data_IF_664712951593
#
_entry.id   IF_664712951593
#
_cell.length_a   1.000
_cell.length_b   1.000
_cell.length_c   1.000
_cell.angle_alpha   90.00
_cell.angle_beta   90.00
_cell.angle_gamma   90.00
#
_symmetry.space_group_name_H-M   'P 1'
#
loop_
_entity.id
_entity.type
_entity.pdbx_description
1 polymer ?
#
# COMPACT_ATOMS: atom_id res chain seq x y z
N UNK A 1 8.98 30.81 -25.63
CA UNK A 1 8.12 31.17 -24.54
C UNK A 1 6.72 30.60 -24.15
N UNK A 2 6.27 30.55 -24.78
CA UNK A 2 4.69 29.91 -24.80
C UNK A 2 4.96 28.19 -24.23
N UNK A 3 5.89 27.85 -24.29
CA UNK A 3 6.09 26.20 -23.55
C UNK A 3 6.49 26.14 -21.62
N UNK A 4 7.00 27.12 -21.76
CA UNK A 4 6.93 27.62 -20.10
C UNK A 4 5.85 27.76 -19.19
N UNK A 5 4.78 28.54 -19.85
CA UNK A 5 3.47 28.94 -19.00
C UNK A 5 2.53 27.59 -19.43
N UNK A 6 2.56 26.62 -20.44
CA UNK A 6 1.61 25.49 -20.57
C UNK A 6 2.04 24.90 -19.25
N UNK A 7 3.82 24.07 -18.86
CA UNK A 7 4.41 23.72 -18.44
C UNK A 7 3.61 23.67 -16.55
N UNK A 8 3.92 25.25 -16.40
CA UNK A 8 3.57 25.99 -15.20
C UNK A 8 1.73 25.75 -14.87
N UNK A 9 0.90 25.65 -15.93
CA UNK A 9 -0.48 25.41 -15.71
C UNK A 9 -0.39 24.06 -15.49
N UNK A 10 0.08 22.84 -16.32
CA UNK A 10 -0.13 21.79 -15.74
C UNK A 10 0.07 21.14 -14.24
N UNK A 11 1.67 22.07 -13.65
CA UNK A 11 2.14 21.69 -12.64
C UNK A 11 0.50 22.34 -11.93
N UNK A 12 0.06 23.61 -11.91
CA UNK A 12 -0.38 24.10 -11.54
C UNK A 12 -2.44 23.15 -10.53
N UNK A 13 -2.68 22.65 -11.96
CA UNK A 13 -3.20 21.46 -11.84
C UNK A 13 -3.24 20.31 -11.23
N UNK A 14 -2.05 19.69 -11.16
CA UNK A 14 -1.44 18.63 -10.67
C UNK A 14 -1.68 18.50 -8.96
N UNK A 15 -1.06 19.74 -8.93
CA UNK A 15 -0.79 20.57 -7.20
C UNK A 15 -2.14 20.06 -6.61
N UNK A 16 -3.71 21.29 -7.73
CA UNK A 16 -4.44 21.13 -7.17
C UNK A 16 -5.33 19.84 -6.90
N UNK A 17 -4.95 18.54 -7.61
CA UNK A 17 -5.13 17.50 -7.56
C UNK A 17 -4.68 16.38 -6.15
N UNK A 18 -3.33 16.95 -6.46
CA UNK A 18 -2.67 16.15 -5.04
C UNK A 18 -3.28 16.85 -3.91
N UNK A 19 -3.42 18.37 -3.45
CA UNK A 19 -3.82 18.97 -2.80
C UNK A 19 -5.50 18.31 -1.69
N UNK A 20 -6.42 18.03 -3.17
CA UNK A 20 -7.62 17.27 -2.78
C UNK A 20 -7.35 16.30 -2.37
N UNK A 21 -6.57 15.60 -2.85
CA UNK A 21 -6.61 14.09 -2.51
C UNK A 21 -6.07 13.89 -0.43
N UNK A 22 -5.00 14.50 -0.40
CA UNK A 22 -4.05 15.04 0.82
C UNK A 22 -5.35 15.38 1.75
N UNK A 23 -5.84 16.32 1.28
CA UNK A 23 -7.00 17.10 2.14
C UNK A 23 -8.42 16.00 2.65
N UNK A 24 -8.48 15.06 1.20
CA UNK A 24 -9.85 13.72 1.66
C UNK A 24 -9.13 12.71 2.28
N UNK A 25 -7.91 12.56 2.65
CA UNK A 25 -7.02 11.83 3.55
C UNK A 25 -7.43 12.40 4.57
N UNK A 26 -6.23 13.55 5.05
CA UNK A 26 -6.66 14.08 6.26
C UNK A 26 -8.15 14.39 6.84
N UNK A 27 -9.00 14.71 6.45
CA UNK A 27 -10.51 14.48 6.36
C UNK A 27 -10.99 13.21 7.10
N UNK A 28 -10.73 12.09 6.29
CA UNK A 28 -11.22 10.84 6.73
C UNK A 28 -10.18 10.66 8.18
N UNK A 29 -9.21 10.71 7.70
CA UNK A 29 -7.87 10.82 9.25
C UNK A 29 -8.92 11.93 10.50
N UNK A 30 -9.19 12.66 10.37
CA UNK A 30 -9.90 13.23 11.50
C UNK A 30 -10.68 12.81 11.45
N UNK A 31 -11.84 12.57 10.99
CA UNK A 31 -13.00 11.79 11.37
C UNK A 31 -12.85 10.57 12.20
N UNK A 32 -11.87 9.52 11.68
CA UNK A 32 -11.28 8.37 13.04
C UNK A 32 -11.34 8.94 13.98
N UNK A 33 -10.11 9.88 14.13
CA UNK A 33 -9.66 10.49 15.11
C UNK A 33 -10.67 10.82 16.26
N UNK A 34 -11.79 11.40 15.62
CA UNK A 34 -13.02 12.02 16.11
C UNK A 34 -13.94 11.12 16.89
N UNK A 35 -13.50 9.58 16.33
CA UNK A 35 -14.49 8.71 16.51
C UNK A 35 -13.66 8.02 17.60
N UNK A 36 -12.32 7.73 17.39
CA UNK A 36 -11.84 7.37 18.34
C UNK A 36 -11.46 8.34 19.88
N UNK A 37 -11.68 9.53 20.07
CA UNK A 37 -11.68 10.54 20.63
C UNK A 37 -13.09 10.38 21.35
N UNK A 38 -13.92 10.31 21.18
CA UNK A 38 -15.52 10.18 21.34
C UNK A 38 -15.53 8.80 22.10
N UNK A 39 -14.96 7.90 21.50
CA UNK A 39 -15.39 6.57 21.98
C UNK A 39 -14.57 6.52 23.40
N UNK A 40 -13.27 7.05 23.42
CA UNK A 40 -12.47 7.03 24.72
C UNK A 40 -13.30 8.22 26.19
N UNK A 41 -13.83 9.12 25.56
CA UNK A 41 -14.25 10.10 26.22
C UNK A 41 -15.91 9.46 27.17
N UNK A 42 -16.22 8.68 26.64
CA UNK A 42 -17.73 8.15 26.81
C UNK A 42 -17.30 7.06 27.87
N UNK A 43 -16.12 5.90 27.34
CA UNK A 43 -15.33 5.37 28.70
C UNK A 43 -14.88 6.06 30.06
N UNK A 44 -14.01 7.15 29.43
CA UNK A 44 -14.12 7.96 31.11
C UNK A 44 -15.26 8.74 31.70
N UNK A 45 -15.77 8.46 30.71
CA UNK A 45 -17.46 9.24 31.65
C UNK A 45 -18.14 8.20 32.03
N UNK A 46 -17.91 6.69 31.75
CA UNK A 46 -18.43 5.69 32.52
C UNK A 46 -17.73 5.31 33.70
N UNK A 47 -16.85 5.21 33.55
CA UNK A 47 -15.44 5.20 34.82
C UNK A 47 -15.75 6.15 35.68
N UNK A 48 -15.71 7.23 35.55
CA UNK A 48 -16.57 8.44 36.53
C UNK A 48 -17.71 8.19 37.02
N UNK A 49 -18.53 7.77 36.62
CA UNK A 49 -19.99 7.65 36.53
C UNK A 49 -20.07 5.84 37.88
N UNK A 50 -18.68 5.56 37.90
CA UNK A 50 -19.00 3.75 38.69
C UNK A 50 -17.88 4.24 39.96
N UNK A 51 -17.67 5.33 39.95
CA UNK A 51 -16.46 5.59 41.39
C UNK A 51 -17.80 5.91 42.49
N UNK A 52 -17.86 5.99 43.53
CA UNK A 52 -18.51 6.26 44.85
C UNK A 52 -18.21 7.58 45.51
N UNK A 53 -18.69 8.90 45.17
CA UNK A 53 -19.41 9.53 45.93
C UNK A 53 -18.33 10.69 46.48
N UNK A 54 -19.05 12.33 46.29
CA UNK A 54 -18.55 13.09 46.59
C UNK A 54 -18.38 13.94 47.87
N UNK A 55 -17.20 14.38 48.04
CA UNK A 55 -17.14 15.57 49.39
C UNK A 55 -15.93 16.48 49.58
N UNK A 56 -16.09 17.21 49.17
CA UNK A 56 -15.11 18.25 49.24
C UNK A 56 -15.05 19.74 48.04
N UNK A 57 -16.24 20.16 47.86
CA UNK A 57 -16.64 21.62 47.35
C UNK A 57 -16.91 22.58 47.87
N UNK A 58 -15.98 22.98 49.02
CA UNK A 58 -16.18 24.19 49.71
C UNK A 58 -15.13 25.38 50.12
N UNK A 59 -14.19 25.34 49.58
CA UNK A 59 -13.15 26.29 49.49
C UNK A 59 -12.84 26.56 48.18
N UNK A 60 -13.80 27.13 47.47
CA UNK A 60 -13.64 28.52 46.00
C UNK A 60 -13.68 29.94 46.65
N UNK A 61 -12.51 30.60 46.54
CA UNK A 61 -12.20 31.08 45.63
C UNK A 61 -11.01 32.14 45.34
N UNK A 62 -10.05 31.71 46.63
CA UNK A 62 -8.93 32.61 46.65
C UNK A 62 -7.61 31.88 45.63
N UNK A 63 -8.57 30.21 45.59
CA UNK A 63 -7.27 29.45 44.82
C UNK A 63 -7.13 29.38 43.14
N UNK A 64 -7.83 30.17 42.15
CA UNK A 64 -8.49 29.90 41.20
C UNK A 64 -7.50 30.84 40.19
N UNK A 65 -6.73 31.71 41.15
CA UNK A 65 -5.90 32.70 40.09
C UNK A 65 -4.78 31.85 39.63
N UNK A 66 -4.04 30.81 40.97
CA UNK A 66 -3.06 30.34 40.92
C UNK A 66 -3.09 28.91 40.23
N UNK A 67 -4.20 28.19 40.34
CA UNK A 67 -4.49 27.21 39.44
C UNK A 67 -4.60 27.29 37.80
N UNK A 68 -5.08 28.54 37.59
CA UNK A 68 -5.06 28.94 36.21
C UNK A 68 -3.69 29.03 35.79
N UNK A 69 -2.94 29.75 36.36
CA UNK A 69 -1.29 29.76 36.03
C UNK A 69 -0.42 28.23 35.94
N UNK A 70 -1.05 27.12 36.86
CA UNK A 70 -0.42 26.35 37.19
C UNK A 70 -1.25 25.34 36.08
N UNK A 71 -2.99 25.50 35.47
CA UNK A 71 -3.40 25.01 34.88
C UNK A 71 -2.84 25.20 33.42
N UNK A 72 -2.17 26.34 32.78
CA UNK A 72 -1.85 26.74 31.71
C UNK A 72 -0.64 26.62 31.40
N UNK A 73 0.18 25.92 32.98
CA UNK A 73 1.43 25.67 32.77
C UNK A 73 2.05 24.41 32.36
N UNK A 74 0.52 23.60 32.51
CA UNK A 74 0.65 22.32 32.67
C UNK A 74 -0.29 21.94 31.06
N UNK A 75 -0.57 22.74 31.08
CA UNK A 75 -1.13 22.48 29.26
C UNK A 75 -0.62 22.88 28.52
N UNK A 76 0.94 23.83 28.54
CA UNK A 76 2.06 24.38 27.92
C UNK A 76 2.93 23.07 27.98
N UNK A 77 2.85 22.75 28.87
CA UNK A 77 4.06 21.89 28.91
C UNK A 77 3.78 20.80 28.25
N UNK A 78 2.49 19.93 28.79
CA UNK A 78 1.98 19.15 28.11
C UNK A 78 1.28 19.04 26.86
N UNK A 79 1.10 20.71 25.90
CA UNK A 79 1.38 20.87 24.73
C UNK A 79 2.78 20.44 24.00
N UNK A 80 3.77 20.92 24.77
CA UNK A 80 4.75 20.39 24.17
C UNK A 80 5.27 19.40 24.18
N UNK A 81 5.03 18.35 25.19
CA UNK A 81 4.70 16.71 25.37
C UNK A 81 3.83 16.27 24.40
N UNK A 82 2.72 16.67 24.27
CA UNK A 82 1.81 16.32 23.32
C UNK A 82 2.14 16.36 21.80
N UNK A 83 3.03 17.50 21.32
CA UNK A 83 3.70 18.28 20.43
C UNK A 83 4.56 17.02 19.68
N UNK A 84 5.37 16.63 20.84
CA UNK A 84 6.91 16.19 20.97
C UNK A 84 6.40 13.79 20.69
N UNK A 85 5.08 13.57 21.58
CA UNK A 85 4.59 12.96 21.28
C UNK A 85 3.26 12.32 20.21
N UNK A 86 3.26 13.24 19.52
CA UNK A 86 2.47 13.66 17.98
C UNK A 86 3.90 13.60 16.62
N UNK A 87 5.04 13.39 16.71
CA UNK A 87 6.04 13.11 16.35
C UNK A 87 5.91 11.41 16.68
N UNK A 88 4.73 10.41 16.66
CA UNK A 88 4.71 9.27 16.82
C UNK A 88 4.96 9.03 15.21
N UNK A 89 6.07 8.46 14.93
CA UNK A 89 6.64 7.59 13.79
C UNK A 89 5.47 6.64 13.35
N UNK A 90 4.40 6.82 12.97
CA UNK A 90 3.21 5.63 12.63
C UNK A 90 3.56 4.74 12.75
N UNK A 91 3.21 3.51 13.69
CA UNK A 91 3.97 2.31 13.58
C UNK A 91 3.36 1.41 12.52
N UNK A 92 3.70 1.95 11.72
CA UNK A 92 3.08 1.21 10.34
C UNK A 92 3.54 -0.18 10.44
N UNK A 93 2.43 -1.17 10.91
CA UNK A 93 2.54 -2.33 10.79
C UNK A 93 3.24 -3.51 10.38
N UNK A 94 4.32 -4.23 9.96
CA UNK A 94 4.88 -4.69 9.02
C UNK A 94 4.06 -5.92 8.40
N UNK A 95 3.55 -5.34 7.44
CA UNK A 95 3.40 -6.82 6.70
C UNK A 95 4.21 -8.01 5.96
N UNK A 96 3.97 -8.96 6.56
CA UNK A 96 5.06 -10.52 6.09
C UNK A 96 4.13 -10.90 4.78
N UNK A 97 5.54 -10.96 4.03
CA UNK A 97 4.71 -11.69 2.71
C UNK A 97 5.50 -13.48 2.57
N UNK A 98 4.92 -14.17 1.51
CA UNK A 98 5.44 -15.21 0.87
C UNK A 98 5.56 -15.34 -0.31
N UNK A 99 6.44 -15.59 -1.38
CA UNK A 99 6.56 -16.16 -2.55
C UNK A 99 6.54 -17.22 -2.98
N UNK A 100 6.20 -17.77 -3.51
CA UNK A 100 6.75 -19.65 -4.33
C UNK A 100 6.47 -19.37 -5.72
N UNK A 101 7.34 -20.56 -6.17
CA UNK A 101 7.27 -20.82 -7.76
C UNK A 101 7.41 -21.76 -7.92
N UNK A 102 6.85 -22.90 -8.44
CA UNK A 102 6.72 -24.16 -8.60
C UNK A 102 6.92 -24.78 -10.17
N UNK A 103 7.35 -25.97 -10.55
CA UNK A 103 6.93 -26.54 -11.59
C UNK A 103 5.90 -26.79 -12.29
N UNK A 104 5.82 -27.39 -12.79
CA UNK A 104 4.53 -28.66 -13.35
C UNK A 104 4.55 -30.04 -12.60
N UNK A 105 5.81 -30.50 -11.94
CA UNK A 105 6.02 -31.83 -10.64
C UNK A 105 5.65 -30.68 -9.61
N UNK A 106 5.83 -29.81 -9.14
CA UNK A 106 5.56 -29.03 -7.60
C UNK A 106 7.14 -29.07 -6.98
N UNK A 107 8.02 -28.71 -7.69
CA UNK A 107 9.13 -28.45 -7.29
C UNK A 107 9.52 -27.57 -7.09
N UNK A 108 10.17 -26.65 -5.92
CA UNK A 108 10.12 -24.97 -6.43
C UNK A 108 11.40 -24.67 -7.05
N UNK A 109 10.94 -23.44 -7.76
CA UNK A 109 12.15 -23.19 -8.90
C UNK A 109 12.54 -21.76 -8.22
N UNK A 110 13.73 -21.04 -9.24
CA UNK A 110 13.51 -19.39 -9.37
C UNK A 110 12.54 -18.67 -9.49
N UNK A 111 12.44 -17.43 -8.66
CA UNK A 111 11.47 -16.81 -8.63
C UNK A 111 10.87 -15.79 -9.91
N UNK A 112 12.08 -15.77 -10.59
CA UNK A 112 12.36 -15.03 -11.66
C UNK A 112 11.44 -15.19 -13.13
N UNK A 113 10.48 -15.62 -13.11
CA UNK A 113 9.80 -16.02 -14.25
C UNK A 113 8.84 -15.21 -15.13
N UNK A 114 8.51 -15.02 -16.14
CA UNK A 114 7.71 -14.03 -17.07
C UNK A 114 6.53 -14.51 -17.32
N UNK A 115 5.64 -13.91 -18.09
CA UNK A 115 4.59 -13.95 -18.91
C UNK A 115 5.16 -14.30 -20.41
N UNK A 116 4.99 -15.18 -21.22
CA UNK A 116 5.03 -15.65 -22.22
C UNK A 116 3.86 -15.31 -22.97
N UNK A 117 3.41 -14.39 -23.62
CA UNK A 117 2.30 -13.59 -24.02
C UNK A 117 2.54 -12.76 -25.41
N UNK A 118 1.71 -13.16 -26.10
CA UNK A 118 1.73 -12.10 -27.48
C UNK A 118 1.32 -10.94 -26.86
N UNK A 119 1.38 -9.07 -27.49
CA UNK A 119 1.41 -8.49 -26.70
C UNK A 119 -0.10 -7.75 -26.68
N UNK A 120 -0.87 -8.06 -27.40
CA UNK A 120 -1.96 -8.14 -27.57
C UNK A 120 -2.68 -9.36 -26.41
N UNK A 121 -2.05 -9.84 -26.34
CA UNK A 121 -3.19 -10.39 -25.22
C UNK A 121 -3.52 -10.06 -23.68
N UNK A 122 -4.56 -10.33 -23.61
CA UNK A 122 -5.46 -10.15 -21.83
C UNK A 122 -5.15 -10.70 -20.98
N UNK A 123 -4.45 -10.41 -19.83
CA UNK A 123 -4.38 -11.34 -18.84
C UNK A 123 -5.97 -11.35 -17.91
N UNK A 124 -6.69 -12.08 -17.95
CA UNK A 124 -7.57 -12.59 -16.98
C UNK A 124 -7.38 -12.46 -15.73
N UNK A 125 -7.64 -11.70 -14.68
CA UNK A 125 -7.54 -11.39 -13.20
C UNK A 125 -8.85 -11.95 -12.10
N UNK A 126 -9.16 -13.04 -11.77
CA UNK A 126 -10.30 -13.02 -11.27
C UNK A 126 -10.37 -13.10 -9.66
N UNK A 127 -11.32 -12.33 -9.21
CA UNK A 127 -11.07 -12.12 -7.56
C UNK A 127 -12.36 -13.16 -7.02
N UNK A 128 -11.88 -14.21 -6.56
CA UNK A 128 -12.69 -15.22 -5.61
C UNK A 128 -12.79 -15.00 -4.25
N UNK A 129 -14.01 -15.32 -4.28
CA UNK A 129 -14.51 -14.80 -2.33
C UNK A 129 -15.27 -13.13 -2.53
N UNK A 130 -15.17 -12.30 -3.71
CA UNK A 130 -15.73 -11.22 -2.96
C UNK A 130 -16.62 -10.68 -2.92
N UNK A 131 -17.95 -11.15 -2.32
CA UNK A 131 -18.90 -11.39 -1.68
C UNK A 131 -18.24 -11.30 -0.25
N UNK A 132 -16.90 -11.30 0.09
CA UNK A 132 -16.55 -11.28 1.62
C UNK A 132 -16.78 -10.11 2.25
N UNK A 133 -16.15 -9.08 1.06
CA UNK A 133 -15.79 -7.76 1.73
C UNK A 133 -16.33 -7.17 0.78
N UNK A 134 -16.34 -5.68 1.78
CA UNK A 134 -17.38 -4.32 1.09
C UNK A 134 -17.01 -3.48 -0.47
N UNK A 135 -17.66 -3.56 -1.27
CA UNK A 135 -17.37 -3.06 -2.43
C UNK A 135 -16.08 -1.74 -2.52
N UNK A 136 -15.78 -1.25 -1.98
CA UNK A 136 -14.90 -0.38 -1.67
C UNK A 136 -13.87 -0.97 -1.13
N UNK A 137 -13.23 -2.08 -0.73
CA UNK A 137 -12.21 -3.07 -0.94
C UNK A 137 -11.97 -3.72 -2.26
N UNK A 138 -13.17 -4.33 -2.48
CA UNK A 138 -12.93 -4.77 -4.30
C UNK A 138 -12.29 -3.85 -5.27
N UNK A 139 -13.01 -2.02 -5.13
CA UNK A 139 -12.71 -1.40 -5.89
C UNK A 139 -11.39 -1.05 -5.48
N UNK A 140 -10.62 -1.15 -4.84
CA UNK A 140 -9.23 -0.66 -4.25
C UNK A 140 -8.27 -1.71 -4.68
N UNK A 141 -8.89 -3.33 -4.86
CA UNK A 141 -8.41 -4.11 -5.56
C UNK A 141 -8.02 -4.02 -6.68
N UNK A 142 -9.47 -3.55 -7.63
CA UNK A 142 -8.88 -3.25 -8.91
C UNK A 142 -8.04 -1.52 -9.22
N UNK A 143 -8.18 -0.86 -8.76
CA UNK A 143 -6.93 0.39 -8.67
C UNK A 143 -6.02 -0.14 -8.75
N UNK A 144 -5.64 -0.83 -7.83
CA UNK A 144 -4.22 -1.55 -7.82
C UNK A 144 -3.58 -2.45 -8.65
N UNK A 145 -4.45 -2.86 -9.64
CA UNK A 145 -4.26 -3.49 -10.90
C UNK A 145 -4.29 -2.42 -12.04
N UNK A 146 -5.78 -1.45 -12.25
CA UNK A 146 -5.90 -1.05 -13.54
C UNK A 146 -5.50 0.55 -13.40
N UNK A 147 -5.64 1.57 -12.52
CA UNK A 147 -5.13 2.32 -12.15
C UNK A 147 -3.42 2.70 -13.40
N UNK A 148 -3.79 3.47 -14.26
CA UNK A 148 -2.54 4.21 -14.69
C UNK A 148 -1.92 5.75 -14.59
N UNK A 149 -2.30 5.77 -12.75
CA UNK A 149 -1.76 7.33 -12.59
C UNK A 149 -0.15 7.37 -11.59
N UNK A 150 0.49 8.36 -12.12
CA UNK A 150 1.43 8.43 -11.84
C UNK A 150 1.63 9.62 -10.93
N UNK A 151 2.59 9.60 -9.99
CA UNK A 151 2.45 10.35 -8.33
C UNK A 151 3.95 10.60 -8.43
N UNK A 152 4.05 11.53 -8.55
CA UNK A 152 5.47 12.40 -8.30
C UNK A 152 5.66 12.48 -6.52
N UNK A 153 7.03 12.00 -6.42
CA UNK A 153 7.71 12.23 -4.85
C UNK A 153 8.43 12.62 -4.56
N UNK A 154 8.54 13.36 -3.89
CA UNK A 154 10.13 13.96 -3.08
C UNK A 154 10.52 13.69 -2.67
N UNK A 155 12.24 13.41 -2.92
CA UNK A 155 13.18 12.01 -2.35
C UNK A 155 13.10 12.13 -1.16
N UNK A 156 13.18 13.43 -0.52
CA UNK A 156 13.77 14.20 1.20
C UNK A 156 12.55 13.59 1.58
N UNK A 157 11.50 12.77 1.20
CA UNK A 157 10.20 12.11 1.84
C UNK A 157 10.79 10.84 2.27
N UNK A 158 11.04 10.11 1.01
CA UNK A 158 11.65 8.60 1.32
C UNK A 158 13.67 8.61 1.31
N UNK A 159 13.76 9.74 1.89
CA UNK A 159 15.34 9.84 2.21
C UNK A 159 16.18 9.15 0.79
N UNK A 160 15.64 8.91 -0.12
CA UNK A 160 16.19 8.77 -1.37
C UNK A 160 17.33 10.23 -2.22
N UNK A 161 17.43 11.23 -1.42
CA UNK A 161 18.01 12.87 -1.91
C UNK A 161 17.46 13.79 -1.48
N UNK A 162 17.70 15.10 -1.54
CA UNK A 162 17.36 16.20 -1.33
C UNK A 162 17.09 16.99 -2.91
N UNK A 163 16.05 17.35 -3.29
CA UNK A 163 15.68 18.48 -3.77
C UNK A 163 15.81 17.82 -5.62
N UNK A 164 15.23 15.79 -5.15
CA UNK A 164 14.65 15.29 -6.25
C UNK A 164 13.46 14.79 -6.09
N UNK A 165 13.10 14.59 -7.36
CA UNK A 165 11.86 13.69 -7.29
C UNK A 165 11.46 12.68 -8.00
N UNK A 166 11.10 11.40 -7.45
CA UNK A 166 10.71 9.87 -8.11
C UNK A 166 9.52 9.18 -9.07
N UNK A 167 9.31 9.23 -9.77
CA UNK A 167 8.06 8.75 -10.06
C UNK A 167 7.57 7.50 -9.33
N UNK A 168 6.29 7.14 -9.03
CA UNK A 168 5.40 6.34 -8.63
C UNK A 168 4.10 5.61 -9.64
N UNK A 169 3.68 4.90 -9.33
CA UNK A 169 2.58 4.11 -9.54
C UNK A 169 1.48 3.65 -9.14
N UNK A 170 0.34 4.02 -8.99
CA UNK A 170 -0.70 3.96 -8.26
C UNK A 170 -0.87 2.23 -8.87
N UNK A 171 -0.83 1.96 -10.06
CA UNK A 171 -1.31 0.67 -9.99
C UNK A 171 -0.31 -0.46 -10.91
N UNK A 172 -0.46 -1.58 -11.37
CA UNK A 172 0.31 -1.83 -12.06
C UNK A 172 0.51 -1.69 -13.93
N UNK A 173 -0.83 -1.56 -14.16
CA UNK A 173 -0.94 -1.26 -15.50
C UNK A 173 -0.26 -0.08 -16.41
N UNK A 174 -0.44 1.05 -14.66
CA UNK A 174 0.43 2.26 -15.53
C UNK A 174 2.09 2.09 -15.28
N UNK A 175 2.22 1.17 -14.67
CA UNK A 175 3.92 0.62 -14.44
C UNK A 175 4.47 -0.33 -15.57
N UNK A 176 3.43 -0.98 -16.14
CA UNK A 176 3.58 -2.30 -17.30
C UNK A 176 3.73 -1.30 -18.39
N UNK A 177 2.61 0.16 -18.28
CA UNK A 177 3.08 0.54 -19.81
C UNK A 177 4.13 1.18 -19.84
N UNK A 178 4.52 1.76 -18.57
CA UNK A 178 5.86 2.98 -18.89
C UNK A 178 6.97 1.68 -19.25
N UNK A 179 7.34 0.28 -18.67
CA UNK A 179 8.02 -0.42 -18.80
C UNK A 179 8.28 -0.65 -20.45
N UNK A 180 6.92 -0.86 -21.12
CA UNK A 180 6.57 -1.32 -22.41
C UNK A 180 6.96 -0.27 -23.72
N UNK A 181 6.98 0.55 -22.70
CA UNK A 181 8.31 1.86 -24.14
C UNK A 181 9.68 1.62 -24.34
N UNK A 182 9.89 0.94 -23.80
CA UNK A 182 11.26 0.20 -23.77
C UNK A 182 11.52 -1.38 -24.81
N UNK A 183 11.67 -1.44 -25.65
CA UNK A 183 11.89 -2.71 -26.32
C UNK A 183 12.46 -3.68 -25.69
N UNK A 184 11.66 -4.89 -25.41
CA UNK A 184 11.98 -5.79 -24.70
C UNK A 184 12.22 -6.75 -25.56
N UNK A 185 13.01 -8.11 -25.73
CA UNK A 185 13.28 -9.70 -25.64
C UNK A 185 11.81 -10.43 -26.13
N UNK A 186 10.92 -10.04 -24.81
CA UNK A 186 9.54 -10.85 -24.75
C UNK A 186 8.19 -9.55 -24.67
N UNK A 187 6.85 -9.91 -24.60
CA UNK A 187 6.11 -8.81 -24.77
C UNK A 187 5.38 -8.61 -22.92
N UNK A 188 5.74 -7.63 -22.67
CA UNK A 188 5.08 -7.29 -21.52
C UNK A 188 3.38 -6.69 -21.22
N UNK A 189 2.95 -7.87 -20.52
CA UNK A 189 1.51 -7.60 -20.51
C UNK A 189 0.45 -6.73 -19.55
N UNK A 190 0.25 -5.65 -20.88
CA UNK A 190 -0.14 -4.03 -20.42
C UNK A 190 -1.76 -4.55 -20.03
N UNK A 191 -2.43 -5.22 -20.65
CA UNK A 191 -4.05 -5.47 -20.92
C UNK A 191 -4.49 -6.74 -19.50
N UNK A 192 -5.38 -6.53 -18.98
CA UNK A 192 -5.88 -7.18 -17.84
C UNK A 192 -7.52 -6.88 -17.82
N UNK A 193 -8.20 -7.69 -17.65
CA UNK A 193 -9.55 -8.22 -17.61
C UNK A 193 -10.00 -8.61 -16.07
N UNK A 194 -10.51 -7.70 -15.28
CA UNK A 194 -11.08 -8.20 -14.31
C UNK A 194 -12.36 -8.80 -14.35
N UNK A 195 -12.06 -10.39 -13.39
CA UNK A 195 -13.97 -10.91 -13.07
C UNK A 195 -14.04 -11.07 -12.09
N UNK A 196 -15.15 -11.82 -11.29
CA UNK A 196 -15.25 -11.90 -9.96
C UNK A 196 -16.13 -12.88 -10.24
N UNK A 197 -15.90 -13.98 -9.74
CA UNK A 197 -16.52 -15.54 -9.86
C UNK A 197 -15.51 -16.08 -8.45
N UNK A 198 -16.76 -17.24 -8.25
CA UNK A 198 -15.88 -18.15 -7.22
C UNK A 198 -15.51 -19.55 -7.46
N UNK A 199 -15.68 -19.52 -9.12
CA UNK A 199 -15.06 -20.60 -10.06
C UNK A 199 -12.91 -20.06 -9.57
N UNK A 200 -12.23 -21.10 -9.60
CA UNK A 200 -10.93 -20.80 -9.95
C UNK A 200 -10.31 -20.77 -11.74
N UNK A 201 -11.13 -19.69 -12.04
CA UNK A 201 -10.91 -19.51 -14.05
C UNK A 201 -10.24 -18.15 -14.10
N UNK A 202 -9.51 -18.18 -14.62
CA UNK A 202 -8.23 -16.99 -15.44
C UNK A 202 -7.07 -17.30 -15.16
N UNK A 203 -6.15 -16.63 -15.09
CA UNK A 203 -4.56 -16.44 -15.77
C UNK A 203 -3.89 -15.81 -13.98
N UNK A 204 -4.35 -14.89 -13.71
CA UNK A 204 -4.12 -14.44 -11.74
C UNK A 204 -5.36 -14.83 -11.20
N UNK A 205 -5.42 -15.78 -9.82
CA UNK A 205 -6.12 -15.77 -9.07
C UNK A 205 -6.11 -14.58 -7.92
N UNK A 206 -7.02 -13.93 -7.62
CA UNK A 206 -6.76 -13.20 -6.02
C UNK A 206 -7.93 -14.35 -5.03
N UNK A 207 -7.80 -14.72 -3.99
CA UNK A 207 -8.19 -15.64 -3.27
C UNK A 207 -8.37 -14.40 -2.08
N UNK A 208 -9.81 -14.11 -1.47
CA UNK A 208 -10.03 -12.83 -0.41
C UNK A 208 -10.66 -14.31 0.72
N UNK A 209 -9.38 -14.47 1.86
CA UNK A 209 -9.71 -15.25 3.13
C UNK A 209 -9.71 -14.26 4.69
N UNK A 210 -11.06 -14.78 5.21
CA UNK A 210 -11.20 -14.08 6.18
C UNK A 210 -10.54 -15.28 7.67
N UNK A 211 -9.55 -15.68 6.97
CA UNK A 211 -8.64 -16.95 7.63
C UNK A 211 -7.54 -16.15 7.82
N UNK A 212 -6.96 -16.13 9.14
CA UNK A 212 -5.51 -15.81 9.56
C UNK A 212 -4.35 -16.59 9.06
N UNK A 213 -3.24 -16.63 8.82
CA UNK A 213 -2.48 -17.45 7.92
C UNK A 213 -1.63 -17.75 9.38
N UNK A 214 -1.40 -19.32 9.91
CA UNK A 214 -0.69 -19.53 10.97
C UNK A 214 0.90 -19.40 11.29
N UNK A 215 1.49 -19.17 10.17
CA UNK A 215 3.03 -18.27 9.74
C UNK A 215 3.01 -17.06 10.20
N UNK A 216 1.70 -16.33 10.49
CA UNK A 216 1.64 -14.98 10.02
C UNK A 216 1.61 -14.01 9.06
N UNK A 217 1.50 -14.98 7.63
CA UNK A 217 1.67 -14.23 6.11
C UNK A 217 0.10 -13.51 6.04
N UNK A 218 0.88 -11.91 5.72
CA UNK A 218 -0.94 -11.07 4.84
C UNK A 218 -1.19 -11.23 3.52
N UNK A 219 -0.14 -11.92 2.80
CA UNK A 219 0.14 -12.42 1.63
C UNK A 219 0.66 -13.49 1.31
N UNK A 220 0.29 -13.98 0.27
CA UNK A 220 0.84 -15.39 -0.30
C UNK A 220 0.70 -15.28 -1.95
N UNK A 221 1.82 -15.55 -2.47
CA UNK A 221 1.45 -15.60 -4.32
C UNK A 221 2.47 -17.48 -4.52
N UNK A 222 1.50 -17.79 -5.23
CA UNK A 222 1.86 -19.16 -5.85
C UNK A 222 1.75 -19.43 -7.01
N UNK A 223 3.19 -18.96 -8.10
CA UNK A 223 3.43 -19.23 -9.40
C UNK A 223 3.67 -20.91 -9.97
N UNK A 224 3.12 -21.08 -11.43
CA UNK A 224 2.93 -21.98 -11.72
C UNK A 224 3.59 -22.07 -13.35
N UNK A 225 5.04 -22.66 -13.54
CA UNK A 225 5.39 -22.23 -14.28
C UNK A 225 5.86 -23.83 -15.55
N UNK A 226 6.41 -23.70 -16.72
CA UNK A 226 6.62 -24.59 -17.40
C UNK A 226 8.09 -23.87 -17.95
N UNK A 227 9.40 -24.04 -17.92
CA UNK A 227 10.56 -23.28 -17.62
C UNK A 227 10.83 -21.94 -17.26
N UNK A 228 10.94 -21.39 -18.02
CA UNK A 228 10.65 -19.86 -17.66
C UNK A 228 9.42 -18.95 -17.50
N UNK A 229 8.58 -19.70 -18.64
CA UNK A 229 7.14 -19.17 -18.71
C UNK A 229 6.10 -19.18 -17.55
N UNK A 230 5.10 -18.31 -17.14
CA UNK A 230 4.36 -18.55 -16.00
C UNK A 230 3.17 -18.84 -16.76
N UNK A 231 2.67 -19.92 -16.20
CA UNK A 231 1.05 -20.62 -17.20
C UNK A 231 0.11 -20.16 -15.83
N UNK A 232 0.12 -20.16 -14.72
CA UNK A 232 -0.79 -19.57 -13.89
C UNK A 232 -0.17 -18.92 -12.58
N UNK A 233 -0.93 -17.95 -12.12
CA UNK A 233 -0.77 -17.06 -10.63
C UNK A 233 -2.29 -17.37 -9.38
N UNK A 234 -1.56 -17.94 -8.27
CA UNK A 234 -2.52 -17.58 -7.40
C UNK A 234 -2.18 -16.98 -6.01
N UNK A 235 -2.64 -15.62 -5.81
CA UNK A 235 -2.56 -14.67 -4.99
C UNK A 235 -3.98 -15.11 -3.60
N UNK A 236 -3.02 -15.17 -2.38
CA UNK A 236 -4.14 -15.24 -1.31
C UNK A 236 -3.66 -14.36 -0.40
N UNK A 237 -4.91 -13.36 -0.05
CA UNK A 237 -4.61 -12.44 1.13
C UNK A 237 -5.46 -12.90 2.02
N UNK A 238 -4.82 -12.73 3.22
CA UNK A 238 -5.05 -13.24 4.71
C UNK A 238 -5.90 -12.21 5.58
N UNK A 239 -6.96 -12.34 6.43
CA UNK A 239 -7.59 -11.54 7.41
C UNK A 239 -8.30 -10.30 7.21
N UNK A 240 -8.50 -10.75 5.71
CA UNK A 240 -9.26 -9.55 4.82
C UNK A 240 -10.03 -8.62 5.66
N UNK A 241 -10.94 -8.73 6.80
CA UNK A 241 -12.28 -8.01 7.41
C UNK A 241 -11.45 -7.73 8.09
N UNK A 242 -9.96 -7.36 8.73
CA UNK A 242 -9.50 -6.68 9.43
C UNK A 242 -8.38 -5.65 9.34
N UNK A 243 -8.17 -5.67 7.71
CA UNK A 243 -7.25 -5.12 6.88
C UNK A 243 -8.22 -3.60 6.27
N UNK A 244 -7.63 -2.15 6.39
CA UNK A 244 -8.30 -0.93 5.84
C UNK A 244 -7.84 -1.36 4.39
N UNK A 245 -8.65 -0.71 3.63
CA UNK A 245 -8.57 -0.68 1.97
C UNK A 245 -6.65 0.06 1.78
N UNK A 246 -6.56 0.35 2.69
CA UNK A 246 -4.79 0.66 1.91
C UNK A 246 -4.05 -0.13 2.22
N UNK A 247 -4.16 -1.27 3.52
CA UNK A 247 -3.61 -2.08 3.74
C UNK A 247 -3.74 -2.99 2.68
N UNK A 248 -4.95 -3.33 2.53
CA UNK A 248 -5.34 -4.27 1.47
C UNK A 248 -4.83 -3.61 0.09
N UNK A 249 -4.90 -2.78 -0.51
CA UNK A 249 -4.02 -2.25 -1.47
C UNK A 249 -2.82 -2.60 -1.17
N UNK A 250 -1.80 -2.14 -0.30
CA UNK A 250 -0.35 -2.46 -0.03
C UNK A 250 -0.25 -3.64 -0.30
N UNK A 251 -0.53 -4.77 0.41
CA UNK A 251 -0.57 -6.49 0.21
C UNK A 251 -1.05 -6.92 -1.37
N UNK A 252 -2.10 -6.50 -1.79
CA UNK A 252 -2.15 -6.87 -3.08
C UNK A 252 -1.25 -6.05 -4.24
N UNK A 253 -1.01 -4.78 -4.08
CA UNK A 253 0.14 -4.29 -5.23
C UNK A 253 1.55 -4.94 -4.89
N UNK A 254 1.85 -5.24 -3.73
CA UNK A 254 3.21 -6.42 -3.44
C UNK A 254 2.93 -7.89 -4.06
N UNK A 255 1.66 -8.45 -3.88
CA UNK A 255 1.31 -9.85 -4.62
C UNK A 255 1.49 -10.22 -6.01
N UNK A 256 0.69 -9.27 -6.10
CA UNK A 256 0.60 -8.61 -7.60
C UNK A 256 1.76 -8.83 -8.67
N UNK A 257 3.02 -7.70 -8.05
CA UNK A 257 4.12 -7.92 -8.42
C UNK A 257 4.80 -8.67 -8.45
N UNK A 258 4.89 -10.19 -7.88
CA UNK A 258 5.30 -11.18 -7.84
C UNK A 258 4.04 -12.19 -8.78
N UNK A 259 3.06 -12.04 -9.04
CA UNK A 259 2.16 -12.67 -10.21
C UNK A 259 2.30 -12.22 -12.01
N UNK A 260 3.15 -11.18 -11.58
CA UNK A 260 3.36 -10.74 -12.94
C UNK A 260 5.04 -11.01 -13.30
N UNK A 261 5.84 -11.39 -12.58
CA UNK A 261 7.35 -11.82 -12.14
C UNK A 261 7.73 -11.84 -11.96
N UNK A 262 7.75 -10.75 -10.90
CA UNK A 262 9.28 -10.10 -9.83
C UNK A 262 9.34 -10.79 -8.94
N UNK A 263 10.48 -11.14 -8.47
CA UNK A 263 11.11 -11.63 -7.08
C UNK A 263 10.85 -10.44 -6.04
N UNK A 264 11.60 -10.49 -4.74
CA UNK A 264 11.61 -9.89 -4.02
C UNK A 264 12.74 -8.83 -4.11
N UNK A 265 12.47 -7.55 -4.07
CA UNK A 265 13.56 -7.14 -3.28
C UNK A 265 14.63 -6.76 -2.71
N UNK A 266 15.76 -6.47 -2.45
CA UNK A 266 16.70 -6.35 -1.76
C UNK A 266 16.99 -5.51 -1.12
N UNK A 267 16.02 -4.18 -0.93
CA UNK A 267 16.08 -2.56 -0.37
C UNK A 267 14.83 -2.84 0.35
N UNK A 268 14.62 -2.49 1.59
CA UNK A 268 13.62 -3.05 2.48
C UNK A 268 13.03 -1.91 2.28
N UNK A 269 13.17 -0.54 1.61
CA UNK A 269 11.71 0.79 1.59
C UNK A 269 11.03 0.20 0.57
N UNK A 270 11.27 -0.72 -0.60
CA UNK A 270 10.45 -0.96 -1.81
C UNK A 270 9.60 -1.94 -1.51
N UNK A 271 8.54 -1.89 -2.18
CA UNK A 271 7.33 -2.14 -2.44
C UNK A 271 7.43 -4.15 -2.30
N UNK A 272 8.78 -4.39 -3.47
CA UNK A 272 9.08 -5.82 -3.34
C UNK A 272 9.65 -6.23 -2.31
N UNK A 273 9.96 -6.01 -1.03
CA UNK A 273 10.77 -5.93 -0.04
C UNK A 273 9.73 -7.33 0.42
N UNK A 274 10.64 -8.45 1.11
CA UNK A 274 9.47 -9.30 1.83
C UNK A 274 9.08 -9.38 3.41
N UNK A 275 8.84 -7.63 3.52
CA UNK A 275 8.56 -7.36 4.74
C UNK A 275 7.90 -5.80 4.39
N UNK A 276 7.00 -5.53 4.25
CA UNK A 276 6.30 -4.62 3.67
C UNK A 276 6.35 -3.86 5.25
N UNK A 277 7.11 -2.41 5.26
CA UNK A 277 7.14 -1.31 5.98
C UNK A 277 7.48 0.28 5.64
N UNK A 278 6.36 0.15 4.80
CA UNK A 278 6.95 1.47 3.92
C UNK A 278 5.68 2.82 4.23
N UNK A 279 6.18 4.31 4.21
CA UNK A 279 4.86 4.98 4.48
C UNK A 279 4.57 5.34 2.71
N UNK A 280 4.82 4.64 1.75
CA UNK A 280 4.17 5.00 0.31
C UNK A 280 4.50 3.79 -0.30
N UNK A 281 3.38 3.31 0.11
CA UNK A 281 3.14 1.29 -0.79
C UNK A 281 2.85 1.70 -2.51
N UNK A 282 3.61 2.57 -3.20
CA UNK A 282 3.67 2.72 -4.42
C UNK A 282 4.37 2.11 -5.38
N UNK A 283 4.22 1.21 -6.47
CA UNK A 283 5.12 0.68 -7.53
C UNK A 283 6.29 2.06 -7.67
N UNK A 284 7.36 1.79 -7.58
CA UNK A 284 8.76 2.61 -8.02
C UNK A 284 9.16 2.43 -9.19
N UNK A 285 9.77 3.74 -9.91
CA UNK A 285 10.72 3.43 -10.95
C UNK A 285 11.35 2.29 -11.14
N UNK A 286 12.18 1.74 -9.84
CA UNK A 286 12.86 0.79 -9.96
C UNK A 286 11.98 -0.69 -10.14
N UNK A 287 11.21 -0.92 -10.05
CA UNK A 287 10.10 -2.32 -10.01
C UNK A 287 9.80 -1.98 -11.27
N UNK A 288 9.43 -0.92 -12.29
CA UNK A 288 9.23 -0.88 -13.56
C UNK A 288 10.76 -1.06 -14.39
N UNK A 289 11.73 -0.93 -13.85
CA UNK A 289 12.60 -1.48 -14.82
C UNK A 289 13.38 -2.67 -14.19
N UNK A 290 13.11 -3.10 -13.19
CA UNK A 290 12.70 -4.48 -13.28
C UNK A 290 12.00 -5.43 -13.88
N UNK A 291 10.99 -5.10 -14.39
CA UNK A 291 9.91 -5.98 -14.96
C UNK A 291 10.57 -5.57 -16.16
N UNK A 292 11.42 -4.35 -16.91
CA UNK A 292 11.80 -4.69 -18.17
C UNK A 292 13.05 -5.46 -18.62
N UNK A 293 13.82 -5.66 -17.23
CA UNK A 293 14.90 -6.33 -17.41
C UNK A 293 14.35 -8.18 -17.18
N UNK A 294 13.88 -8.47 -16.78
CA UNK A 294 12.62 -9.83 -17.01
C UNK A 294 12.44 -9.92 -17.84
N UNK A 295 11.48 -9.07 -18.86
CA UNK A 295 11.26 -9.41 -19.77
C UNK A 295 12.05 -9.05 -21.25
N UNK A 296 13.36 -8.80 -21.00
CA UNK A 296 14.23 -8.57 -21.90
C UNK A 296 15.14 -10.13 -22.02
N UNK A 297 15.01 -10.60 -20.76
CA UNK A 297 15.15 -11.82 -20.63
C UNK A 297 16.65 -12.18 -19.53
N UNK A 298 17.13 -11.13 -18.80
CA UNK A 298 17.89 -10.95 -18.33
C UNK A 298 17.57 -11.94 -17.01
N UNK A 299 18.68 -13.10 -16.66
CA UNK A 299 18.58 -14.02 -15.67
C UNK A 299 18.89 -13.16 -14.41
N UNK A 300 17.83 -13.10 -13.12
CA UNK A 300 18.10 -12.22 -11.93
C UNK A 300 17.40 -13.26 -11.23
N UNK A 301 18.21 -13.52 -9.91
CA UNK A 301 17.51 -14.15 -8.29
C UNK A 301 16.89 -12.85 -7.91
N UNK A 302 17.54 -11.49 -7.84
CA UNK A 302 16.63 -10.34 -7.05
C UNK A 302 16.60 -9.25 -7.76
N UNK A 303 15.40 -8.92 -7.37
CA UNK A 303 15.74 -7.10 -8.03
C UNK A 303 16.50 -6.19 -7.00
N UNK A 304 17.30 -5.89 -7.39
CA UNK A 304 18.73 -4.78 -6.97
C UNK A 304 18.10 -3.01 -7.25
N UNK A 305 17.53 -2.82 -6.27
CA UNK A 305 17.16 -0.95 -6.02
C UNK A 305 18.30 -0.63 -5.41
N UNK A 306 18.90 0.24 -6.71
CA UNK A 306 20.45 1.27 -6.28
C UNK A 306 19.75 2.63 -6.63
N UNK A 307 19.36 3.59 -6.08
CA UNK A 307 19.47 5.18 -6.42
C UNK A 307 20.49 5.75 -5.71
#
# INVERSE_FOLDING_TARGET
MLNLEQERVIDLEQQKIIFAHITKIMKNKIETLENQRNIASYALAAKIASEPDARALKKRVKRKTIYCIVICAVMACGSVIAINQLKSDEIVTPFKTRYLVENLRGDTVDTWKFWKIDADSTLVVNIVNSGMVDEHKIKSIKEVILSTDKISIDDSITHKGLGTSSTYFAGWKGALEESSMTKTKYAIPTKFKIIESESEIGNIIIELSALKDQDGYSGFTKSTVDGNEILKSQIVIYDVDSLSDDELATIVRHEFGHAIGLGHSTAPEDLMAPTINMQIPYISECDADAISQLYDGVAMDKTVCMK
#
